data_IF_490911138695
#
_entry.id   IF_490911138695
#
_cell.length_a   1.000
_cell.length_b   1.000
_cell.length_c   1.000
_cell.angle_alpha   90.00
_cell.angle_beta   90.00
_cell.angle_gamma   90.00
#
_symmetry.space_group_name_H-M   'P 1'
#
loop_
_entity.id
_entity.type
_entity.pdbx_description
1 polymer ?
#
# COMPACT_ATOMS: atom_id res chain seq x y z
N UNK A 1 -4.86 5.41 19.99
CA UNK A 1 -4.09 6.82 18.89
C UNK A 1 -5.19 7.39 17.96
N UNK A 2 -5.06 8.39 17.59
CA UNK A 2 -6.13 9.37 17.08
C UNK A 2 -5.48 9.11 15.57
N UNK A 3 -6.34 8.20 14.35
CA UNK A 3 -5.90 8.20 13.71
C UNK A 3 -7.01 8.93 12.43
N UNK A 4 -6.57 9.60 11.43
CA UNK A 4 -7.32 9.77 10.33
C UNK A 4 -6.95 9.00 9.38
N UNK A 5 -8.64 8.88 8.84
CA UNK A 5 -8.76 8.42 7.49
C UNK A 5 -9.62 9.27 6.41
N UNK A 6 -8.93 9.29 5.08
CA UNK A 6 -9.09 9.86 4.07
C UNK A 6 -9.28 9.02 2.84
N UNK A 7 -10.21 9.28 2.51
CA UNK A 7 -10.44 8.58 1.18
C UNK A 7 -11.54 9.31 -0.11
N UNK A 8 -10.86 9.37 -1.16
CA UNK A 8 -11.85 10.46 -2.13
C UNK A 8 -13.14 9.26 -2.93
N UNK A 9 -13.80 9.15 -2.09
CA UNK A 9 -15.06 7.94 -2.04
C UNK A 9 -16.19 8.82 -1.45
N UNK A 10 -17.40 8.37 -1.94
CA UNK A 10 -19.31 8.88 -0.73
C UNK A 10 -19.87 7.99 0.25
N UNK A 11 -20.31 8.44 0.73
CA UNK A 11 -21.21 7.44 2.01
C UNK A 11 -21.74 6.24 1.30
N UNK A 12 -22.35 5.91 -0.03
CA UNK A 12 -22.92 5.02 0.29
C UNK A 12 -22.18 4.48 -0.39
N UNK A 13 -20.86 4.26 -0.49
CA UNK A 13 -19.61 3.12 -1.40
C UNK A 13 -19.48 2.10 -0.53
N UNK A 14 -19.97 0.45 -0.96
CA UNK A 14 -20.00 -0.26 -0.50
C UNK A 14 -18.47 -1.13 0.28
N UNK A 15 -17.40 -0.41 -0.44
CA UNK A 15 -16.01 -0.64 0.29
C UNK A 15 -15.93 0.32 1.13
N UNK A 16 -16.42 1.32 1.52
CA UNK A 16 -15.82 2.51 2.45
C UNK A 16 -16.94 1.92 3.35
N UNK A 17 -18.32 1.10 3.43
CA UNK A 17 -19.06 1.07 4.26
C UNK A 17 -18.36 -0.32 4.91
N UNK A 18 -17.68 -1.33 4.10
CA UNK A 18 -17.24 -2.19 4.99
C UNK A 18 -16.00 -1.30 6.08
N UNK A 19 -15.36 -0.52 5.47
CA UNK A 19 -13.94 -0.12 5.96
C UNK A 19 -14.22 0.62 7.22
N UNK A 20 -15.78 1.17 7.07
CA UNK A 20 -16.09 1.84 8.65
C UNK A 20 -16.40 0.86 9.17
N UNK A 21 -17.33 0.07 9.01
CA UNK A 21 -17.60 -1.35 10.18
C UNK A 21 -16.63 -1.89 10.34
N UNK A 22 -15.51 -1.91 10.31
CA UNK A 22 -14.14 -2.90 10.31
C UNK A 22 -13.82 -1.66 11.68
N UNK A 23 -13.31 -0.44 10.93
CA UNK A 23 -12.29 0.51 11.61
C UNK A 23 -13.10 0.98 12.86
N UNK A 24 -14.78 1.02 13.40
CA UNK A 24 -15.18 2.15 14.02
C UNK A 24 -15.07 0.70 15.34
N UNK A 25 -14.70 -0.36 15.19
CA UNK A 25 -15.00 -1.65 16.04
C UNK A 25 -13.31 -1.78 16.60
N UNK A 26 -12.11 -1.37 15.65
CA UNK A 26 -10.90 -0.86 16.55
C UNK A 26 -10.99 -0.16 18.12
N UNK A 27 -9.95 -0.81 18.19
CA UNK A 27 -9.63 0.10 19.98
C UNK A 27 -8.65 1.48 19.72
N UNK A 28 -8.66 1.92 18.27
CA UNK A 28 -8.16 3.15 18.28
C UNK A 28 -9.28 3.95 17.57
N UNK A 29 -9.01 5.54 17.91
CA UNK A 29 -10.15 6.52 17.64
C UNK A 29 -9.54 6.91 15.80
N UNK A 30 -10.97 6.76 15.04
CA UNK A 30 -10.94 7.27 13.81
C UNK A 30 -11.61 8.03 13.18
N UNK A 31 -10.91 9.62 12.49
CA UNK A 31 -11.91 10.25 12.11
C UNK A 31 -11.72 9.94 10.57
N UNK A 32 -13.10 9.84 10.07
CA UNK A 32 -13.01 9.84 8.65
C UNK A 32 -13.59 11.20 7.82
N UNK A 33 -12.50 11.49 6.79
CA UNK A 33 -12.39 12.59 6.23
C UNK A 33 -12.87 12.17 4.74
N UNK A 34 -13.81 12.70 3.99
CA UNK A 34 -14.25 11.90 2.55
C UNK A 34 -14.17 12.86 1.59
N UNK A 35 -13.34 12.89 0.64
CA UNK A 35 -13.54 13.52 -0.32
C UNK A 35 -14.48 13.05 -1.70
N UNK A 36 -16.00 13.87 -1.40
CA UNK A 36 -17.13 13.62 -2.69
C UNK A 36 -16.61 14.49 -3.97
N UNK A 37 -16.06 13.44 -4.73
CA UNK A 37 -16.18 14.59 -5.83
C UNK A 37 -17.21 14.85 -6.61
N UNK A 38 -18.56 14.34 -6.42
CA UNK A 38 -19.67 14.62 -6.58
C UNK A 38 -19.77 16.52 -6.28
N UNK A 39 -19.50 16.81 -5.44
CA UNK A 39 -18.70 18.15 -4.60
C UNK A 39 -18.20 18.76 -4.57
N UNK A 40 -17.23 18.65 -5.15
CA UNK A 40 -16.02 19.05 -4.78
C UNK A 40 -14.51 18.95 -6.36
N UNK A 41 -14.45 19.44 -7.31
CA UNK A 41 -14.18 18.69 -8.41
C UNK A 41 -12.09 18.44 -7.99
N UNK A 42 -11.44 17.76 -8.15
CA UNK A 42 -10.25 17.34 -7.94
C UNK A 42 -9.56 15.75 -8.11
N UNK A 43 -8.67 15.85 -7.13
CA UNK A 43 -8.29 14.88 -7.11
C UNK A 43 -7.88 14.67 -5.69
N UNK A 44 -6.96 13.50 -5.11
CA UNK A 44 -7.07 13.10 -3.94
C UNK A 44 -5.55 14.06 -3.11
N UNK A 45 -4.56 14.20 -3.85
CA UNK A 45 -3.84 15.44 -3.30
C UNK A 45 -3.62 16.45 -3.09
N UNK A 46 -4.25 17.61 -4.32
CA UNK A 46 -4.74 18.58 -4.13
C UNK A 46 -5.50 19.17 -2.75
N UNK A 47 -6.35 17.96 -2.76
CA UNK A 47 -7.04 17.69 -1.40
C UNK A 47 -6.20 17.76 -0.28
N UNK A 48 -5.25 17.10 -0.08
CA UNK A 48 -4.24 16.84 1.15
C UNK A 48 -3.89 17.86 0.97
N UNK A 49 -3.51 18.55 0.05
CA UNK A 49 -2.32 19.71 0.30
C UNK A 49 -2.84 20.82 0.54
N UNK A 50 -4.34 21.20 0.75
CA UNK A 50 -5.27 21.96 1.49
C UNK A 50 -5.75 22.35 2.70
N UNK A 51 -6.17 20.97 2.74
CA UNK A 51 -6.62 21.07 4.27
C UNK A 51 -6.07 19.89 5.32
N UNK A 52 -5.33 19.31 5.02
CA UNK A 52 -3.80 18.59 5.77
C UNK A 52 -2.65 19.39 6.02
N UNK A 53 -2.82 20.21 6.53
CA UNK A 53 -1.63 21.10 6.62
C UNK A 53 -1.20 20.51 7.71
N UNK A 54 0.54 21.06 8.53
CA UNK A 54 0.85 21.03 9.71
C UNK A 54 -0.35 21.19 10.49
N UNK A 55 -0.52 22.12 10.94
CA UNK A 55 -1.32 22.92 12.11
C UNK A 55 -2.43 22.47 12.13
N UNK A 56 -3.39 21.79 11.15
CA UNK A 56 -4.64 21.29 11.48
C UNK A 56 -4.14 19.53 11.72
N UNK A 57 -3.31 19.03 11.17
CA UNK A 57 -2.66 17.82 11.62
C UNK A 57 -2.19 17.70 13.23
N UNK A 58 -1.35 18.69 13.54
CA UNK A 58 -0.90 19.18 14.87
C UNK A 58 -2.14 19.18 15.79
N UNK A 59 -3.43 20.30 15.58
CA UNK A 59 -4.55 20.49 16.08
C UNK A 59 -5.13 19.38 16.79
N UNK A 60 -5.21 18.49 15.93
CA UNK A 60 -6.37 17.22 16.38
C UNK A 60 -5.13 15.69 16.63
N UNK A 61 -4.30 16.38 16.56
CA UNK A 61 -3.27 15.30 17.60
C UNK A 61 -3.51 13.68 16.61
N UNK A 62 -3.40 13.70 15.64
CA UNK A 62 -3.01 12.30 14.74
C UNK A 62 -1.65 11.89 15.10
N UNK A 63 -1.86 10.51 15.55
CA UNK A 63 -0.75 9.63 15.54
C UNK A 63 -0.69 9.31 13.88
N UNK A 64 -1.48 9.20 12.86
CA UNK A 64 -1.42 7.83 11.55
C UNK A 64 -2.21 8.69 11.32
N UNK A 65 -1.87 8.96 9.62
CA UNK A 65 -2.80 9.11 8.86
C UNK A 65 -2.82 8.33 7.59
N UNK A 66 -4.21 7.95 7.53
CA UNK A 66 -4.13 7.07 6.11
C UNK A 66 -4.97 7.52 5.31
N UNK A 67 -4.42 7.27 3.99
CA UNK A 67 -4.95 7.99 2.83
C UNK A 67 -5.09 6.90 1.56
N UNK A 68 -6.40 6.35 1.00
CA UNK A 68 -6.60 5.56 0.83
C UNK A 68 -7.35 5.96 -0.30
N UNK A 69 -7.31 4.99 -1.73
CA UNK A 69 -8.01 5.31 -2.66
C UNK A 69 -9.55 4.14 -2.80
N UNK A 70 -10.18 4.95 -3.08
CA UNK A 70 -11.58 4.43 -2.89
C UNK A 70 -12.53 2.91 -3.76
N UNK A 71 -11.70 1.96 -4.21
CA UNK A 71 -11.56 0.96 -4.75
C UNK A 71 -11.02 -0.32 -3.69
N UNK A 72 -10.36 -0.19 -2.52
CA UNK A 72 -9.96 -1.06 -2.06
C UNK A 72 -10.67 -1.55 -0.92
N UNK A 73 -11.24 -3.24 -1.08
CA UNK A 73 -11.67 -4.37 -0.60
C UNK A 73 -10.88 -4.95 0.62
N UNK A 74 -11.27 -4.96 1.84
CA UNK A 74 -10.54 -5.05 3.41
C UNK A 74 -10.63 -6.80 4.00
N UNK A 75 -11.04 -7.76 3.04
CA UNK A 75 -11.65 -9.00 3.35
C UNK A 75 -10.88 -9.54 3.98
N UNK A 76 -9.57 -9.53 4.00
CA UNK A 76 -8.56 -10.33 4.51
C UNK A 76 -7.78 -9.65 5.75
N UNK A 77 -8.14 -8.44 5.83
CA UNK A 77 -7.20 -7.09 6.43
C UNK A 77 -8.45 -7.17 7.89
N UNK A 78 -7.23 -7.00 8.73
CA UNK A 78 -7.35 -6.38 9.96
C UNK A 78 -6.38 -5.18 10.28
N UNK A 79 -7.11 -4.32 10.95
CA UNK A 79 -6.50 -2.59 11.13
C UNK A 79 -5.36 -2.89 12.52
N UNK A 80 -6.05 -3.68 13.45
CA UNK A 80 -5.82 -3.67 14.55
C UNK A 80 -4.08 -4.29 15.07
N UNK A 81 -4.48 -5.53 14.28
CA UNK A 81 -3.18 -6.43 13.68
C UNK A 81 -2.49 -5.39 12.58
N UNK A 82 -2.43 -5.09 11.60
CA UNK A 82 -1.61 -4.15 10.96
C UNK A 82 -0.78 -2.97 11.89
N UNK A 83 -1.76 -2.05 12.06
CA UNK A 83 -1.11 -1.08 13.46
C UNK A 83 0.05 -1.50 14.16
N UNK A 84 -0.21 -2.35 14.80
CA UNK A 84 0.90 -2.79 15.89
C UNK A 84 1.66 -3.91 15.24
N UNK A 85 2.07 -4.27 13.54
CA UNK A 85 3.27 -4.86 13.05
C UNK A 85 4.04 -3.51 12.52
N UNK A 86 3.26 -2.20 12.30
CA UNK A 86 3.84 -1.24 11.88
C UNK A 86 4.28 -0.25 13.18
N UNK A 87 3.70 -0.15 14.42
CA UNK A 87 4.47 0.19 15.75
C UNK A 87 5.36 -1.04 15.53
N UNK A 88 5.43 -2.13 15.78
CA UNK A 88 6.67 -2.81 16.05
C UNK A 88 7.53 -2.88 15.24
N UNK A 89 7.72 -2.82 14.40
CA UNK A 89 8.49 -2.53 13.35
C UNK A 89 9.28 -1.07 13.05
N UNK A 90 8.79 -0.31 13.85
CA UNK A 90 8.69 1.78 13.94
C UNK A 90 8.57 1.62 12.27
N UNK A 91 7.41 1.33 11.34
CA UNK A 91 7.43 1.88 10.28
C UNK A 91 6.87 3.57 10.12
N UNK A 92 7.46 4.44 9.80
CA UNK A 92 6.86 6.04 9.46
C UNK A 92 6.42 5.69 8.58
N UNK A 93 6.20 4.97 7.52
CA UNK A 93 5.01 4.79 6.10
C UNK A 93 5.05 3.17 5.91
N UNK A 94 4.05 2.90 5.40
CA UNK A 94 3.24 1.55 5.53
C UNK A 94 2.12 1.25 4.79
N UNK A 95 1.78 0.18 3.91
CA UNK A 95 0.78 -0.27 3.59
C UNK A 95 0.65 -1.82 3.41
N UNK A 96 -0.57 -2.33 3.53
CA UNK A 96 -0.83 -3.42 3.23
C UNK A 96 -0.16 -4.40 2.14
N UNK A 97 0.20 -5.50 1.90
CA UNK A 97 0.18 -5.47 0.42
C UNK A 97 -1.13 -6.03 -0.19
N UNK A 98 -0.99 -6.04 -1.35
CA UNK A 98 -1.86 -6.29 -2.41
C UNK A 98 -2.04 -8.02 -2.68
N UNK A 99 -3.66 -8.47 -2.33
CA UNK A 99 -4.03 -9.74 -2.67
C UNK A 99 -3.19 -10.03 -4.40
N UNK A 100 -3.31 -11.44 -4.61
CA UNK A 100 -3.27 -11.67 -6.08
C UNK A 100 -4.00 -11.13 -6.96
N UNK A 101 -5.20 -11.02 -6.27
CA UNK A 101 -6.63 -10.97 -6.78
C UNK A 101 -6.74 -9.16 -7.47
N UNK A 102 -6.13 -8.42 -6.73
CA UNK A 102 -5.60 -6.95 -7.51
C UNK A 102 -5.25 -6.42 -8.52
N UNK A 103 -5.52 -5.28 -9.52
CA UNK A 103 -4.78 -4.71 -10.08
C UNK A 103 -3.94 -3.80 -9.97
N UNK A 104 -2.61 -4.32 -10.27
CA UNK A 104 -1.31 -3.56 -9.75
C UNK A 104 -0.45 -2.91 -10.72
N UNK A 105 -0.21 -1.84 -10.60
CA UNK A 105 0.84 -1.17 -11.18
C UNK A 105 2.88 -1.47 -10.82
N UNK A 106 2.81 -1.72 -9.55
CA UNK A 106 4.15 -2.17 -8.85
C UNK A 106 3.84 -3.37 -8.85
N UNK A 107 4.69 -4.31 -9.14
CA UNK A 107 4.95 -5.82 -8.53
C UNK A 107 5.21 -5.89 -7.04
N UNK A 108 6.00 -5.23 -6.65
CA UNK A 108 6.39 -4.71 -5.53
C UNK A 108 5.03 -4.96 -4.20
N UNK A 109 4.18 -4.75 -4.58
CA UNK A 109 2.72 -4.13 -4.08
C UNK A 109 2.39 -5.72 -3.55
N UNK A 110 2.34 -6.06 -4.53
CA UNK A 110 1.73 -7.54 -4.24
C UNK A 110 2.08 -8.54 -2.96
N UNK A 111 1.40 -9.27 -2.63
CA UNK A 111 2.09 -9.87 -1.10
C UNK A 111 3.31 -11.20 -1.43
N UNK A 112 3.71 -11.51 -0.49
CA UNK A 112 4.79 -12.33 -0.57
C UNK A 112 4.19 -13.40 -1.30
N UNK A 113 5.02 -14.46 -1.93
CA UNK A 113 4.72 -15.60 -2.28
C UNK A 113 4.98 -16.63 -1.16
N UNK A 114 5.60 -16.73 -0.23
CA UNK A 114 5.53 -17.33 0.77
C UNK A 114 4.72 -16.82 1.79
N UNK A 115 3.49 -17.84 2.10
CA UNK A 115 2.57 -17.00 3.13
C UNK A 115 2.88 -16.64 4.37
N UNK A 116 3.59 -17.33 4.81
CA UNK A 116 4.72 -17.37 6.28
C UNK A 116 5.48 -16.05 6.68
N UNK A 117 5.35 -14.71 5.34
CA UNK A 117 5.64 -14.03 5.49
C UNK A 117 5.06 -12.73 5.77
N UNK A 118 5.46 -11.72 7.05
CA UNK A 118 4.43 -10.78 7.56
C UNK A 118 4.79 -9.60 7.35
N UNK A 119 5.87 -9.32 7.00
CA UNK A 119 6.27 -7.76 6.76
C UNK A 119 7.45 -8.21 6.00
N UNK A 120 7.34 -6.81 4.72
CA UNK A 120 8.59 -6.61 3.89
C UNK A 120 9.26 -4.93 4.56
N UNK A 121 10.03 -5.09 4.71
CA UNK A 121 10.89 -3.99 4.83
C UNK A 121 11.38 -2.74 3.07
N UNK A 122 10.59 -1.84 3.05
CA UNK A 122 11.15 -1.78 1.59
C UNK A 122 11.42 -0.25 1.57
N UNK A 123 12.03 0.19 0.07
CA UNK A 123 12.23 1.41 -0.06
C UNK A 123 10.82 2.34 -1.29
N UNK A 124 9.57 1.28 -1.10
CA UNK A 124 9.04 2.05 -1.68
C UNK A 124 7.11 1.37 -1.60
N UNK A 125 6.58 2.51 -1.27
CA UNK A 125 4.99 2.31 -0.92
C UNK A 125 4.29 2.98 -2.04
N UNK A 126 2.85 2.23 -2.50
CA UNK A 126 2.51 3.13 -3.33
C UNK A 126 1.23 4.10 -3.01
N UNK A 127 1.02 5.27 -3.83
CA UNK A 127 0.45 6.26 -3.01
C UNK A 127 -0.81 5.86 -3.21
N UNK A 128 -1.53 4.73 -3.65
CA UNK A 128 -2.70 3.91 -4.07
C UNK A 128 -3.14 4.33 -2.28
N UNK A 129 -2.87 3.55 -1.67
CA UNK A 129 -2.93 3.16 -0.09
C UNK A 129 -1.81 3.16 1.44
N UNK A 130 -1.19 4.31 1.06
CA UNK A 130 -0.15 4.83 2.27
C UNK A 130 -1.10 5.07 3.89
N UNK A 131 -0.12 4.65 5.19
CA UNK A 131 -0.54 4.49 5.95
C UNK A 131 1.05 5.65 6.52
N UNK A 132 0.56 6.57 7.38
CA UNK A 132 1.70 7.51 7.42
C UNK A 132 1.95 7.60 9.30
N UNK A 133 2.86 7.86 9.92
CA UNK A 133 3.26 8.49 11.08
C UNK A 133 2.90 10.12 10.97
N UNK A 134 2.39 10.61 12.06
CA UNK A 134 2.30 12.27 11.96
C UNK A 134 3.34 12.31 11.27
N UNK A 135 4.70 12.54 12.25
CA UNK A 135 5.64 12.56 11.52
C UNK A 135 6.49 12.63 10.25
N UNK A 136 5.96 11.34 9.91
CA UNK A 136 6.36 11.32 8.38
C UNK A 136 5.21 12.10 7.34
N UNK A 137 4.27 11.92 7.92
CA UNK A 137 3.10 13.02 7.07
C UNK A 137 3.68 13.98 7.00
N UNK A 138 3.96 15.18 8.39
CA UNK A 138 4.55 16.60 8.61
C UNK A 138 6.21 16.48 7.55
N UNK A 139 6.89 15.67 7.32
CA UNK A 139 8.41 15.44 6.34
C UNK A 139 7.96 15.48 4.86
N UNK A 140 6.79 15.18 4.61
CA UNK A 140 6.18 14.81 2.97
C UNK A 140 5.61 15.59 2.72
N UNK A 141 4.87 16.42 4.05
CA UNK A 141 3.84 17.77 3.12
C UNK A 141 4.76 18.43 2.54
N UNK A 142 5.79 19.20 2.62
CA UNK A 142 6.07 19.92 1.41
C UNK A 142 6.33 19.32 0.56
N UNK A 143 6.31 17.79 0.16
CA UNK A 143 6.78 17.58 -1.27
C UNK A 143 5.16 17.69 -2.86
N UNK A 144 4.06 18.02 -1.44
CA UNK A 144 2.42 17.94 -1.91
C UNK A 144 2.79 19.54 -3.01
N UNK A 145 2.35 19.14 -4.48
CA UNK A 145 2.36 20.29 -5.49
C UNK A 145 1.06 20.60 -5.87
N UNK A 146 1.05 21.39 -5.91
CA UNK A 146 -0.25 21.98 -7.23
C UNK A 146 -0.37 21.48 -8.66
N UNK A 147 0.77 21.32 -8.76
CA UNK A 147 1.22 21.01 -10.56
C UNK A 147 1.46 19.51 -10.82
N UNK A 148 1.31 18.71 -9.55
CA UNK A 148 1.15 17.13 -9.62
C UNK A 148 -0.23 16.68 -8.73
N UNK A 149 -1.51 16.84 -9.68
CA UNK A 149 -3.25 16.58 -9.08
C UNK A 149 -2.78 15.10 -9.02
N UNK A 150 -2.21 14.20 -9.66
CA UNK A 150 -2.70 12.87 -9.57
C UNK A 150 -1.18 12.37 -8.34
N UNK A 151 -0.44 12.86 -8.15
CA UNK A 151 0.59 12.77 -7.11
C UNK A 151 1.64 11.54 -7.88
N UNK A 152 1.66 11.24 -8.83
CA UNK A 152 2.30 10.22 -9.50
C UNK A 152 3.53 10.70 -9.01
N UNK A 153 4.36 10.15 -8.61
CA UNK A 153 6.30 10.43 -8.49
C UNK A 153 6.05 10.24 -6.68
N UNK A 154 5.22 10.63 -6.17
CA UNK A 154 5.29 10.92 -4.31
C UNK A 154 5.78 9.14 -4.12
N UNK A 155 5.43 8.34 -4.49
CA UNK A 155 5.82 6.89 -4.01
C UNK A 155 7.31 7.04 -4.22
N UNK A 156 8.18 7.54 -4.95
CA UNK A 156 9.41 7.49 -5.17
C UNK A 156 9.78 8.55 -3.56
N UNK A 157 9.30 8.98 -3.37
CA UNK A 157 9.82 10.03 -2.17
C UNK A 157 9.62 9.66 -0.98
N UNK A 158 8.88 8.44 -0.67
CA UNK A 158 8.52 7.82 0.61
C UNK A 158 10.09 7.42 1.18
N UNK A 159 10.84 6.71 0.95
CA UNK A 159 12.42 6.15 1.32
C UNK A 159 13.01 7.36 1.55
N UNK A 160 13.13 8.71 1.20
CA UNK A 160 13.93 10.08 1.69
C UNK A 160 12.80 10.27 2.87
N UNK A 161 11.78 10.40 3.23
CA UNK A 161 10.88 10.59 4.18
C UNK A 161 11.18 10.07 5.54
N UNK A 162 10.97 8.52 5.42
CA UNK A 162 10.83 7.30 6.99
C UNK A 162 11.11 5.94 6.37
N UNK A 163 10.86 5.47 7.48
CA UNK A 163 11.17 3.98 6.92
C UNK A 163 9.90 2.97 6.72
N UNK A 164 9.82 3.00 5.23
CA UNK A 164 9.03 2.00 4.68
C UNK A 164 8.54 1.14 4.61
N UNK A 165 7.26 0.26 4.85
CA UNK A 165 7.09 -1.06 4.80
C UNK A 165 5.92 -1.54 4.35
N UNK A 166 5.71 -2.75 3.65
CA UNK A 166 4.67 -3.33 3.14
C UNK A 166 4.18 -4.56 4.10
N UNK A 167 3.09 -4.72 4.26
CA UNK A 167 2.84 -5.74 5.50
C UNK A 167 1.76 -6.63 5.28
N UNK A 168 2.25 -7.95 4.79
CA UNK A 168 2.31 -9.22 3.94
C UNK A 168 0.98 -10.15 4.35
N UNK A 169 1.19 -9.79 6.29
CA UNK A 169 -0.05 -10.90 6.76
C UNK A 169 -1.25 -10.17 6.62
N UNK A 170 -1.34 -8.99 6.33
CA UNK A 170 -2.65 -7.69 6.26
C UNK A 170 -2.59 -7.67 4.48
N UNK A 171 -2.92 -8.68 3.80
CA UNK A 171 -3.84 -8.26 2.74
C UNK A 171 -4.91 -7.47 2.20
N UNK A 172 -4.83 -6.80 1.37
CA UNK A 172 -6.25 -5.98 0.85
C UNK A 172 -6.42 -6.23 -0.55
N UNK A 173 -7.35 -6.16 -1.62
CA UNK A 173 -7.62 -5.87 -2.66
C UNK A 173 -8.38 -4.55 -3.61
N UNK A 174 -7.18 -4.51 -4.65
CA UNK A 174 -7.77 -3.33 -5.22
C UNK A 174 -8.09 -3.95 -6.68
N UNK A 175 -9.51 -3.36 -6.38
CA UNK A 175 -10.86 -4.08 -7.22
C UNK A 175 -10.99 -3.19 -8.40
N UNK A 176 -10.38 -2.31 -8.76
CA UNK A 176 -10.86 -1.40 -10.05
C UNK A 176 -8.99 -1.37 -11.02
N UNK A 177 -8.79 -1.37 -12.05
CA UNK A 177 -7.88 -1.00 -12.81
C UNK A 177 -7.70 0.33 -13.40
N UNK A 178 -7.17 0.66 -13.38
CA UNK A 178 -6.02 2.06 -13.27
C UNK A 178 -6.07 2.53 -14.85
N UNK A 179 -7.48 3.35 -15.13
CA UNK A 179 -7.54 4.14 -16.31
C UNK A 179 -6.49 5.04 -16.72
N UNK A 180 -5.90 4.71 -18.05
CA UNK A 180 -4.73 5.84 -18.25
C UNK A 180 -5.80 6.93 -18.82
N UNK A 181 -5.97 7.77 -17.81
CA UNK A 181 -6.59 9.19 -18.54
C UNK A 181 -5.35 10.20 -19.10
N UNK A 182 -5.22 9.27 -20.44
CA UNK A 182 -4.01 10.11 -21.30
C UNK A 182 -2.55 10.34 -20.31
N UNK A 183 -1.70 10.90 -20.50
CA UNK A 183 -0.30 11.17 -20.60
C UNK A 183 0.09 12.28 -19.16
N UNK A 184 -1.20 13.19 -18.71
CA UNK A 184 -1.03 14.03 -17.60
C UNK A 184 -0.34 13.46 -16.48
N UNK A 185 -0.73 12.39 -15.87
CA UNK A 185 -0.12 11.93 -15.03
C UNK A 185 1.35 11.67 -14.75
N UNK A 186 1.76 10.92 -16.08
CA UNK A 186 3.13 11.04 -16.36
C UNK A 186 3.82 12.11 -16.44
N UNK A 187 3.34 13.17 -17.23
CA UNK A 187 3.95 14.31 -17.43
C UNK A 187 4.07 14.97 -15.76
N UNK A 188 3.16 15.14 -15.49
CA UNK A 188 2.83 15.33 -13.80
C UNK A 188 4.00 15.21 -13.09
N UNK A 189 4.30 13.71 -13.11
CA UNK A 189 5.39 13.07 -12.74
C UNK A 189 6.68 12.96 -12.97
N UNK A 190 6.73 13.18 -14.17
CA UNK A 190 8.29 13.82 -14.98
C UNK A 190 8.32 14.81 -13.89
N UNK A 191 8.09 16.26 -14.14
CA UNK A 191 8.14 17.61 -13.66
C UNK A 191 8.91 17.29 -11.99
N UNK A 192 7.60 16.34 -11.53
CA UNK A 192 8.35 16.37 -9.92
C UNK A 192 9.19 15.93 -9.65
N UNK A 193 9.92 14.18 -10.44
CA UNK A 193 10.89 13.95 -10.37
C UNK A 193 12.22 14.67 -10.64
N UNK A 194 12.18 15.58 -12.10
CA UNK A 194 12.92 16.56 -12.51
C UNK A 194 13.44 17.57 -10.77
N UNK A 195 12.15 18.00 -10.52
CA UNK A 195 12.69 19.05 -9.93
C UNK A 195 13.09 18.63 -8.77
N UNK A 196 13.05 17.40 -7.99
CA UNK A 196 13.66 17.01 -6.78
C UNK A 196 14.79 16.09 -7.19
N UNK A 197 15.33 15.60 -8.28
CA UNK A 197 16.48 15.38 -8.45
C UNK A 197 16.10 13.66 -8.02
N UNK A 198 14.68 13.00 -8.34
CA UNK A 198 14.31 11.64 -7.97
C UNK A 198 14.14 10.97 -8.61
N UNK A 199 15.05 9.46 -8.59
CA UNK A 199 15.22 8.83 -9.74
C UNK A 199 13.82 7.71 -9.57
N UNK A 200 13.26 7.07 -10.82
CA UNK A 200 11.95 6.53 -10.87
C UNK A 200 12.49 4.80 -10.54
N UNK A 201 13.48 4.41 -9.67
CA UNK A 201 13.67 3.54 -9.42
C UNK A 201 13.56 3.41 -7.95
N UNK A 202 13.07 1.99 -7.07
CA UNK A 202 13.16 1.31 -5.78
C UNK A 202 13.56 -0.03 -6.06
N UNK A 203 14.51 -0.49 -5.16
CA UNK A 203 15.85 -0.96 -4.63
C UNK A 203 14.98 -2.76 -4.91
N UNK A 204 13.61 -2.39 -3.94
CA UNK A 204 12.68 -3.61 -3.33
C UNK A 204 13.03 -3.84 -1.74
N UNK A 205 12.39 -5.42 -1.87
CA UNK A 205 12.02 -5.99 -0.38
C UNK A 205 13.18 -6.00 -0.05
N UNK A 206 13.37 -4.93 0.80
CA UNK A 206 15.20 -4.82 1.18
C UNK A 206 15.19 -5.78 2.66
N UNK A 207 14.39 -6.14 3.37
CA UNK A 207 14.38 -7.39 4.31
C UNK A 207 13.20 -7.38 4.55
N UNK A 208 12.74 -9.23 4.81
CA UNK A 208 11.52 -9.75 4.60
C UNK A 208 11.74 -10.69 6.06
N UNK A 209 10.48 -10.59 6.98
CA UNK A 209 10.18 -10.84 7.87
C UNK A 209 9.34 -12.11 8.40
N UNK A 210 9.03 -13.05 9.23
CA UNK A 210 7.84 -14.55 9.41
C UNK A 210 7.97 -13.68 10.70
N UNK A 211 6.31 -14.14 11.21
CA UNK A 211 6.18 -14.22 12.70
C UNK A 211 6.42 -15.45 12.91
N UNK A 212 7.48 -15.60 14.31
CA UNK A 212 7.60 -17.10 15.42
C UNK A 212 6.33 -17.77 15.63
N UNK A 213 6.38 -19.09 15.18
CA UNK A 213 5.23 -19.73 15.36
C UNK A 213 5.23 -19.84 16.70
N UNK A 214 6.21 -20.07 17.93
CA UNK A 214 5.71 -20.50 19.34
C UNK A 214 5.46 -19.34 19.85
N UNK A 215 5.08 -18.53 19.14
CA UNK A 215 4.96 -17.18 20.51
C UNK A 215 3.42 -16.10 19.64
N UNK A 216 2.56 -16.80 20.10
CA UNK A 216 1.20 -16.18 18.95
C UNK A 216 0.91 -14.85 19.79
N UNK A 217 0.86 -14.95 21.14
CA UNK A 217 0.54 -14.24 21.60
C UNK A 217 0.69 -12.02 22.08
N UNK A 218 1.62 -12.13 21.35
CA UNK A 218 1.99 -10.99 21.84
C UNK A 218 2.94 -10.02 20.67
N UNK A 219 2.62 -9.28 19.71
CA UNK A 219 3.23 -8.83 18.55
C UNK A 219 4.43 -7.86 18.40
N UNK A 220 5.82 -8.31 19.67
CA UNK A 220 6.61 -7.63 19.62
C UNK A 220 7.62 -7.61 18.86
N UNK A 221 8.34 -6.71 17.89
CA UNK A 221 9.90 -7.47 17.01
C UNK A 221 10.39 -8.88 17.16
N UNK A 222 10.98 -8.52 18.96
CA UNK A 222 11.39 -9.74 19.25
C UNK A 222 10.87 -10.87 18.89
N UNK A 223 9.59 -11.63 18.07
CA UNK A 223 8.68 -12.83 17.70
C UNK A 223 9.16 -12.61 16.26
N UNK A 224 9.23 -11.71 15.88
CA UNK A 224 9.57 -11.73 14.13
C UNK A 224 11.01 -12.00 13.98
N UNK A 225 11.20 -13.03 12.41
CA UNK A 225 12.67 -13.61 12.32
C UNK A 225 12.85 -13.49 11.31
N UNK A 226 13.99 -12.72 10.94
CA UNK A 226 14.66 -12.32 9.51
C UNK A 226 15.06 -13.59 8.48
N UNK A 227 14.32 -13.69 7.27
CA UNK A 227 14.69 -14.41 6.23
C UNK A 227 15.66 -14.38 5.56
N UNK A 228 16.76 -15.15 6.02
CA UNK A 228 17.90 -14.79 4.50
C UNK A 228 17.45 -15.06 2.75
N UNK A 229 18.50 -13.66 2.40
CA UNK A 229 18.23 -13.63 1.09
C UNK A 229 18.39 -14.36 0.09
N UNK A 230 19.19 -15.22 -0.02
CA UNK A 230 19.17 -16.57 -0.67
C UNK A 230 17.83 -17.65 -1.19
N UNK A 231 17.48 -17.54 -0.23
CA UNK A 231 15.67 -18.38 -0.50
C UNK A 231 14.79 -17.46 -1.11
N UNK A 232 14.68 -15.68 -1.37
CA UNK A 232 13.51 -15.20 -1.74
C UNK A 232 13.62 -14.83 -3.22
N UNK A 233 14.74 -14.46 -3.89
CA UNK A 233 14.89 -14.87 -5.38
C UNK A 233 14.35 -15.93 -6.11
N UNK A 234 14.24 -17.03 -5.85
CA UNK A 234 13.95 -18.34 -6.31
C UNK A 234 12.31 -18.48 -6.36
N UNK A 235 11.97 -18.09 -5.03
CA UNK A 235 10.33 -18.35 -4.67
C UNK A 235 9.49 -17.24 -6.02
N UNK A 236 10.05 -15.88 -5.81
CA UNK A 236 9.46 -15.01 -6.46
C UNK A 236 9.61 -15.09 -7.97
N UNK A 237 11.02 -15.74 -8.92
CA UNK A 237 10.57 -15.68 -9.82
C UNK A 237 9.77 -16.89 -10.78
N UNK A 238 9.89 -18.33 -9.46
CA UNK A 238 9.19 -19.35 -10.19
C UNK A 238 7.54 -19.04 -9.77
N UNK A 239 7.04 -18.43 -8.73
CA UNK A 239 5.97 -17.98 -8.84
C UNK A 239 5.35 -16.95 -9.38
N UNK A 240 6.23 -16.43 -9.91
CA UNK A 240 5.42 -14.98 -11.08
C UNK A 240 5.26 -15.51 -12.29
N UNK A 241 6.39 -16.45 -12.49
CA UNK A 241 5.88 -17.27 -13.78
C UNK A 241 4.72 -17.90 -14.28
N UNK A 242 4.46 -18.78 -13.19
CA UNK A 242 3.44 -19.10 -12.81
C UNK A 242 2.10 -18.40 -12.66
N UNK A 243 1.85 -16.67 -12.20
CA UNK A 243 0.80 -16.65 -12.29
C UNK A 243 0.59 -15.72 -13.79
N UNK A 244 1.62 -15.34 -14.55
CA UNK A 244 1.92 -14.63 -15.83
C UNK A 244 1.43 -15.72 -16.80
N UNK A 245 1.83 -17.03 -16.43
CA UNK A 245 1.42 -18.16 -17.72
C UNK A 245 -0.01 -18.71 -17.28
N UNK A 246 -0.61 -18.61 -15.74
CA UNK A 246 -1.78 -18.31 -15.92
C UNK A 246 -2.69 -17.68 -16.24
N UNK A 247 -2.38 -16.52 -16.24
CA UNK A 247 -3.43 -15.17 -16.86
C UNK A 247 -3.42 -15.22 -18.23
N UNK A 248 -2.02 -15.99 -19.01
CA UNK A 248 -2.28 -15.86 -20.60
C UNK A 248 -3.05 -17.53 -20.85
N UNK A 249 -3.15 -17.97 -20.58
CA UNK A 249 -3.60 -18.90 -20.80
C UNK A 249 -4.82 -19.18 -20.49
N UNK A 250 -5.65 -18.40 -19.25
CA UNK A 250 -7.06 -18.06 -19.54
C UNK A 250 -7.24 -17.25 -20.64
N UNK A 251 -6.43 -16.20 -20.96
CA UNK A 251 -6.89 -15.22 -22.12
C UNK A 251 -6.54 -16.19 -23.28
N UNK A 252 -5.78 -17.21 -23.92
CA UNK A 252 -6.19 -17.82 -24.39
C UNK A 252 -7.23 -19.09 -24.46
N UNK A 253 -8.01 -19.05 -23.25
CA UNK A 253 -8.75 -20.70 -23.61
C UNK A 253 -8.40 -21.89 -23.54
N UNK A 254 -7.24 -22.10 -23.12
CA UNK A 254 -6.47 -23.57 -23.31
C UNK A 254 -6.98 -23.98 -22.00
N UNK A 255 -7.50 -25.64 -22.09
CA UNK A 255 -7.72 -26.24 -21.38
C UNK A 255 -6.43 -26.64 -19.65
N UNK A 256 -7.56 -26.66 -18.89
CA UNK A 256 -6.72 -26.84 -17.21
C UNK A 256 -5.63 -27.80 -17.55
N UNK A 257 -6.13 -29.37 -18.36
CA UNK A 257 -5.16 -30.50 -18.42
C UNK A 257 -3.85 -30.04 -19.06
N UNK A 258 -3.47 -29.44 -19.96
CA UNK A 258 -2.62 -29.16 -20.26
C UNK A 258 -1.67 -28.25 -19.60
N UNK A 259 -1.72 -27.53 -18.19
CA UNK A 259 -1.36 -26.96 -17.39
C UNK A 259 -0.19 -27.76 -16.68
N UNK A 260 -0.81 -29.19 -16.59
CA UNK A 260 0.09 -30.20 -15.69
C UNK A 260 1.25 -30.55 -16.72
N UNK A 261 1.65 -30.19 -18.05
CA UNK A 261 2.97 -30.47 -18.65
C UNK A 261 3.67 -29.63 -18.74
N UNK A 262 2.81 -27.93 -19.02
CA UNK A 262 3.99 -27.07 -19.11
C UNK A 262 4.48 -26.73 -18.05
N UNK A 263 4.27 -26.77 -16.57
CA UNK A 263 4.36 -26.63 -15.25
C UNK A 263 5.49 -26.90 -14.75
N UNK A 264 6.10 -28.76 -15.66
CA UNK A 264 6.70 -29.93 -15.15
C UNK A 264 8.02 -29.80 -16.45
N UNK A 265 8.15 -29.15 -17.13
CA UNK A 265 9.16 -29.35 -17.89
C UNK A 265 10.32 -28.59 -17.03
N UNK A 266 11.39 -30.29 -16.47
CA UNK A 266 12.18 -30.07 -15.87
C UNK A 266 13.61 -29.32 -16.18
#
# INVERSE_FOLDING_TARGET
>A
MNILYISPTQEDNPLLKKIKSAFLKSKHNFTFFLIDYTKVKGWKWPFCKRFLIPSFINYFEFDYIIIWDDDLDIHHFDIDIFLEICIAFKLEIAQPALSYHSYFSHQITLKHPNPNVSIRMTDFVEIMCPVFTKEAWLKFYPYLQDDNEQGWGYDYVFKYIGKCGIVDSQPIEHTRKINPHGNKAQIEMWHFLNKYGINQHYKGNLEVYKMNSDRQHTLHTKHFIKINSDRQHTLYTKHFIKIIVRKILILLSIPICILGKILNCK
#
